data_IF_993124530164
#
_entry.id   IF_993124530164
#
_cell.length_a   1.000
_cell.length_b   1.000
_cell.length_c   1.000
_cell.angle_alpha   90.00
_cell.angle_beta   90.00
_cell.angle_gamma   90.00
#
_symmetry.space_group_name_H-M   'P 1'
#
loop_
_entity.id
_entity.type
_entity.pdbx_description
1 polymer ?
#
# COMPACT_ATOMS: atom_id res chain seq x y z
N UNK A 1 -18.20 12.59 -7.17
CA UNK A 1 -17.12 12.14 -6.91
C UNK A 1 -16.46 10.57 -7.24
N UNK A 2 -16.24 10.73 -8.69
CA UNK A 2 -16.35 8.94 -8.87
C UNK A 2 -15.64 7.94 -8.41
N UNK A 3 -15.58 7.65 -7.31
CA UNK A 3 -15.37 6.78 -6.39
C UNK A 3 -14.39 5.84 -7.45
N UNK A 4 -13.10 5.69 -8.22
CA UNK A 4 -12.85 4.49 -9.16
C UNK A 4 -12.58 3.09 -8.13
N UNK A 5 -13.18 2.62 -8.69
CA UNK A 5 -13.66 0.59 -8.64
C UNK A 5 -12.32 0.24 -8.70
N UNK A 6 -10.76 0.76 -8.34
CA UNK A 6 -10.00 0.05 -8.00
C UNK A 6 -9.94 -1.34 -7.55
N UNK A 7 -9.96 -2.30 -8.09
CA UNK A 7 -9.87 -3.79 -7.50
C UNK A 7 -8.45 -3.96 -7.06
N UNK A 8 -7.90 -3.18 -6.94
CA UNK A 8 -6.22 -3.12 -6.59
C UNK A 8 -5.88 -4.87 -6.50
N UNK A 9 -4.66 -4.46 -8.04
CA UNK A 9 -4.24 -5.62 -8.20
C UNK A 9 -2.71 -4.95 -7.38
N UNK A 10 -2.64 -5.70 -6.25
CA UNK A 10 -0.91 -5.85 -5.51
C UNK A 10 0.36 -6.04 -5.67
N UNK A 11 1.04 -5.40 -6.23
CA UNK A 11 2.60 -5.68 -6.20
C UNK A 11 2.95 -5.71 -5.32
N UNK A 12 3.66 -6.72 -4.44
CA UNK A 12 4.57 -6.28 -3.10
C UNK A 12 6.12 -5.73 -3.80
N UNK A 13 6.54 -4.43 -3.51
CA UNK A 13 7.79 -3.93 -2.99
C UNK A 13 8.47 -4.10 -2.37
N UNK A 14 8.12 -4.31 -1.40
CA UNK A 14 9.17 -4.98 -0.18
C UNK A 14 8.74 -4.84 1.10
N UNK A 15 9.68 -5.43 2.09
CA UNK A 15 9.76 -5.05 3.62
C UNK A 15 10.36 -4.47 3.88
N UNK A 16 9.83 -3.70 5.28
CA UNK A 16 11.03 -2.72 5.88
C UNK A 16 11.10 -3.15 7.32
N UNK A 17 11.98 -3.75 8.24
CA UNK A 17 12.34 -4.07 9.41
C UNK A 17 12.38 -3.31 10.02
N UNK A 18 11.67 -2.95 11.79
CA UNK A 18 12.10 -1.90 12.42
C UNK A 18 11.90 -2.54 14.04
N UNK A 19 12.55 -1.92 14.87
CA UNK A 19 12.16 -2.50 16.30
C UNK A 19 11.30 -3.07 16.54
N UNK A 20 9.78 -2.11 16.10
CA UNK A 20 8.43 -2.87 16.14
C UNK A 20 7.71 -3.71 15.03
N UNK A 21 8.55 -4.26 14.47
CA UNK A 21 8.20 -5.31 13.74
C UNK A 21 8.51 -4.42 12.11
N UNK A 22 7.68 -5.29 11.29
CA UNK A 22 7.65 -5.15 9.90
C UNK A 22 7.05 -4.54 8.96
N UNK A 23 6.92 -3.51 8.18
CA UNK A 23 6.31 -2.83 7.35
C UNK A 23 6.45 -3.42 5.73
N UNK A 24 5.07 -3.81 5.41
CA UNK A 24 4.95 -4.73 3.91
C UNK A 24 4.72 -3.28 3.22
N UNK A 25 5.30 -3.04 2.13
CA UNK A 25 4.58 -1.90 0.88
C UNK A 25 4.57 -3.07 -0.17
N UNK A 26 3.29 -2.27 -0.38
CA UNK A 26 2.67 -3.15 -1.23
C UNK A 26 2.15 -1.48 -2.65
N UNK A 27 2.47 -1.38 -4.38
CA UNK A 27 1.78 -1.27 -4.71
C UNK A 27 0.69 -1.76 -5.78
N UNK A 28 -0.49 -0.06 -6.30
CA UNK A 28 -1.53 -1.17 -7.16
C UNK A 28 -0.97 -0.86 -8.38
N UNK A 29 -0.83 -2.01 -9.05
CA UNK A 29 -0.44 -1.78 -10.85
C UNK A 29 -1.36 -1.17 -11.70
N UNK A 30 -2.64 -0.88 -11.01
CA UNK A 30 -3.92 0.02 -11.82
C UNK A 30 -3.75 1.51 -11.56
N UNK A 31 -3.62 1.90 -10.51
CA UNK A 31 -4.09 3.49 -10.02
C UNK A 31 -2.78 3.74 -9.79
N UNK A 32 -2.03 2.74 -9.12
CA UNK A 32 -0.52 3.61 -8.96
C UNK A 32 -0.26 3.79 -6.97
N UNK A 33 -1.44 3.64 -6.48
CA UNK A 33 -1.73 3.90 -5.09
C UNK A 33 -0.75 2.96 -4.43
N UNK A 34 0.31 2.99 -3.48
CA UNK A 34 0.91 2.23 -2.27
C UNK A 34 0.12 2.13 -1.09
N UNK A 35 0.33 0.67 -0.88
CA UNK A 35 -0.48 0.50 0.72
C UNK A 35 0.51 0.45 1.39
N UNK A 36 0.57 0.54 2.65
CA UNK A 36 1.76 0.14 3.62
C UNK A 36 1.02 -0.53 4.69
N UNK A 37 1.24 -1.67 5.08
CA UNK A 37 0.44 -2.57 5.64
C UNK A 37 1.54 -2.81 6.71
N UNK A 38 0.89 -2.73 8.20
CA UNK A 38 2.14 -2.94 9.25
C UNK A 38 1.52 -4.04 10.17
N UNK A 39 1.55 -5.42 9.98
CA UNK A 39 1.11 -6.72 10.42
C UNK A 39 0.91 -6.39 12.01
N UNK A 40 2.25 -5.23 12.70
CA UNK A 40 2.04 -5.36 14.32
C UNK A 40 0.86 -4.54 14.57
N UNK A 41 -0.11 -3.79 13.98
CA UNK A 41 -0.89 -2.88 14.67
C UNK A 41 -2.63 -3.54 13.59
N UNK A 42 -2.02 -4.09 12.73
CA UNK A 42 -3.35 -4.45 11.82
C UNK A 42 -4.05 -3.87 10.90
N UNK A 43 -3.03 -2.53 11.10
CA UNK A 43 -3.75 -1.16 10.40
C UNK A 43 -3.19 -1.45 8.89
N UNK A 44 -3.46 -0.58 8.13
CA UNK A 44 -3.10 -0.64 6.53
C UNK A 44 -3.42 1.30 5.93
N UNK A 45 -2.60 2.08 5.67
CA UNK A 45 -2.23 3.02 5.25
C UNK A 45 -2.27 3.04 3.58
N UNK A 46 -3.13 3.95 2.90
CA UNK A 46 -3.23 4.03 1.71
C UNK A 46 -2.54 5.63 1.17
N UNK A 47 -1.49 5.78 0.53
CA UNK A 47 -0.93 6.24 -0.41
C UNK A 47 -0.99 6.74 -1.62
N UNK A 48 -1.77 7.52 -1.86
CA UNK A 48 -2.15 8.28 -3.64
C UNK A 48 -1.56 8.12 -4.39
N UNK A 49 -1.15 7.52 -5.46
CA UNK A 49 -0.18 7.92 -6.11
C UNK A 49 -0.19 9.10 -7.09
N UNK A 50 0.98 9.72 -7.20
CA UNK A 50 1.41 10.78 -8.08
C UNK A 50 1.38 10.72 -9.81
N UNK A 51 0.18 10.76 -9.84
CA UNK A 51 -0.25 10.76 -11.85
C UNK A 51 0.71 11.83 -11.98
N UNK A 52 2.13 11.73 -11.97
CA UNK A 52 2.55 12.91 -12.96
C UNK A 52 2.65 13.11 -14.63
#
# INVERSE_FOLDING_TARGET
>A
MAGEQCSHILELLGEQKTEGGSNLYYRCLRCGDVFVKTPQDDKVYRVPGVRR
#
